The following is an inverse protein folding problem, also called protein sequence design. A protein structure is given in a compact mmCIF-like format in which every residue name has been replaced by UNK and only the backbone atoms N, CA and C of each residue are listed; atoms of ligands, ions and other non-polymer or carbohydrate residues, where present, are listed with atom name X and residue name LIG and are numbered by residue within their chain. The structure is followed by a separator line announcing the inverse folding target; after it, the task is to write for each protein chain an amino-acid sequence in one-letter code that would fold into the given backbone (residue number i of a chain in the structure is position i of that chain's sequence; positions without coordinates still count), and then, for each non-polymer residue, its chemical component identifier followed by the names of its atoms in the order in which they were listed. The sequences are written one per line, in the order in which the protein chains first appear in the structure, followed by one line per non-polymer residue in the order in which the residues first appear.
data_IF_151700855466
#
_entry.id   IF_151700855466
#
_cell.length_a   1.000
_cell.length_b   1.000
_cell.length_c   1.000
_cell.angle_alpha   90.00
_cell.angle_beta   90.00
_cell.angle_gamma   90.00
#
_symmetry.space_group_name_H-M   'P 1'
#
loop_
_entity.id
_entity.type
_entity.pdbx_description
1 polymer ?
#
# COMPACT_ATOMS: atom_id res chain seq x y z
N UNK A 1 -14.50 -7.13 -7.54
CA UNK A 1 -13.71 -7.42 -6.30
C UNK A 1 -12.33 -7.01 -6.56
N UNK A 2 -11.90 -6.24 -5.78
CA UNK A 2 -10.67 -5.56 -5.65
C UNK A 2 -9.51 -7.64 -5.33
N UNK A 3 -8.31 -7.21 -5.84
CA UNK A 3 -7.26 -8.92 -6.03
C UNK A 3 -6.43 -8.74 -4.76
N UNK A 4 -7.18 -8.52 -3.50
CA UNK A 4 -6.76 -8.49 -2.33
C UNK A 4 -5.35 -8.88 -1.77
N UNK A 5 -5.76 -10.65 -2.32
CA UNK A 5 -4.54 -11.33 -2.26
C UNK A 5 -3.34 -11.48 -2.70
N UNK A 6 -3.61 -10.24 -3.78
CA UNK A 6 -2.22 -10.31 -4.87
C UNK A 6 -1.92 -8.43 -4.77
N UNK A 7 -2.13 -7.72 -4.20
CA UNK A 7 -2.15 -6.71 -3.32
C UNK A 7 -1.55 -6.67 -2.20
N UNK A 8 -1.75 -7.93 -1.29
CA UNK A 8 -1.14 -8.53 -0.28
C UNK A 8 0.51 -8.87 -0.39
N UNK A 9 0.32 -9.89 -1.49
CA UNK A 9 1.58 -10.51 -1.98
C UNK A 9 2.64 -9.01 -2.57
N UNK A 10 1.94 -8.74 -3.31
CA UNK A 10 2.74 -7.39 -3.48
C UNK A 10 3.21 -6.43 -3.27
N UNK A 11 2.26 -5.59 -1.47
CA UNK A 11 2.84 -5.15 -0.54
C UNK A 11 4.10 -5.89 0.12
N UNK A 12 4.08 -6.93 0.95
CA UNK A 12 4.76 -7.62 1.58
C UNK A 12 6.37 -7.92 0.38
N UNK A 13 6.03 -8.35 -0.44
CA UNK A 13 7.23 -8.55 -1.11
C UNK A 13 7.92 -6.95 -1.73
N UNK A 14 7.73 -5.86 -1.30
CA UNK A 14 8.16 -4.84 -1.54
C UNK A 14 8.70 -4.23 0.11
N UNK A 15 8.28 -5.26 0.68
CA UNK A 15 9.25 -5.01 2.60
C UNK A 15 7.76 -4.86 3.42
N UNK A 16 6.66 -4.10 3.02
CA UNK A 16 5.81 -4.23 3.55
C UNK A 16 5.51 -5.53 5.22
N UNK A 17 4.95 -4.49 6.45
CA UNK A 17 4.74 -5.67 7.18
C UNK A 17 3.38 -5.92 6.82
N UNK A 18 2.62 -7.13 6.96
CA UNK A 18 1.57 -7.36 7.24
C UNK A 18 0.32 -6.61 7.82
N UNK A 19 1.26 -6.15 9.34
CA UNK A 19 0.43 -5.17 9.91
C UNK A 19 -0.12 -4.06 9.87
N UNK A 20 1.03 -3.35 9.30
CA UNK A 20 1.28 -2.52 8.04
C UNK A 20 -0.21 -2.04 7.06
N UNK A 21 -0.01 -2.98 6.38
CA UNK A 21 -0.86 -3.10 5.09
C UNK A 21 -2.31 -3.34 5.67
N UNK A 22 -2.88 -3.75 6.90
CA UNK A 22 -4.04 -3.66 7.52
C UNK A 22 -4.46 -2.17 8.14
N UNK A 23 -3.22 -1.75 8.26
CA UNK A 23 -3.38 -0.42 9.16
C UNK A 23 -3.85 1.30 7.70
N UNK A 24 -3.66 0.90 6.55
CA UNK A 24 -3.73 1.41 5.89
C UNK A 24 -5.16 1.83 5.26
N UNK A 25 -5.50 2.95 5.16
CA UNK A 25 -7.00 3.78 5.36
C UNK A 25 -7.59 3.19 3.83
N UNK A 26 -8.42 2.90 3.27
CA UNK A 26 -9.45 3.08 2.23
C UNK A 26 -9.31 4.13 1.53
N UNK A 27 -8.58 5.03 1.77
CA UNK A 27 -8.10 5.95 0.53
C UNK A 27 -6.43 5.57 0.38
N UNK A 28 -5.69 5.26 0.63
CA UNK A 28 -4.29 4.56 0.72
C UNK A 28 -4.44 3.39 -0.13
N UNK A 29 -5.88 2.69 -0.06
CA UNK A 29 -5.99 1.46 -0.75
C UNK A 29 -7.23 1.44 -2.02
N UNK A 30 -7.50 2.44 -1.95
CA UNK A 30 -8.39 2.83 -3.31
C UNK A 30 -6.54 3.75 -4.09
N UNK A 31 -5.60 3.96 -3.72
CA UNK A 31 -4.23 4.26 -4.40
C UNK A 31 -3.65 3.52 -5.24
N UNK A 32 -3.52 2.34 -4.00
CA UNK A 32 -2.97 1.51 -4.11
C UNK A 32 -3.43 0.41 -5.59
N UNK A 33 -4.53 0.72 -5.59
CA UNK A 33 -5.42 0.20 -6.42
C UNK A 33 -5.80 0.71 -8.14
N UNK A 34 -5.18 2.11 -8.09
CA UNK A 34 -5.11 3.16 -8.50
C UNK A 34 -3.96 2.84 -9.71
N UNK A 35 -3.05 2.45 -8.91
CA UNK A 35 -1.86 2.42 -9.34
C UNK A 35 -1.61 1.08 -9.62
N UNK A 36 -1.29 0.61 -10.81
CA UNK A 36 -1.43 -0.50 -11.78
C UNK A 36 0.03 -0.03 -12.39
N UNK A 37 0.84 0.92 -11.76
CA UNK A 37 1.87 1.62 -12.28
C UNK A 37 3.16 0.96 -11.41
N UNK A 38 3.83 0.14 -12.18
CA UNK A 38 4.95 -1.28 -11.98
C UNK A 38 6.27 -0.24 -11.22
N UNK A 39 5.91 1.11 -11.19
CA UNK A 39 7.18 2.08 -10.90
C UNK A 39 6.98 2.76 -9.15
N UNK A 40 5.72 1.89 -8.62
CA UNK A 40 5.47 2.97 -7.69
C UNK A 40 6.10 1.24 -6.34
N UNK A 41 7.04 2.17 -5.61
CA UNK A 41 7.89 1.51 -4.67
C UNK A 41 7.57 1.37 -3.09
N UNK A 42 8.05 0.62 -2.26
CA UNK A 42 7.47 0.85 -0.64
C UNK A 42 8.18 1.95 -0.17
N UNK A 43 9.40 2.51 -0.70
CA UNK A 43 9.82 3.48 -0.26
C UNK A 43 8.70 4.75 -0.25
N UNK A 44 8.26 4.80 -1.96
CA UNK A 44 6.86 6.16 -1.93
C UNK A 44 5.74 5.81 -1.31
N UNK A 45 5.34 4.76 -0.84
CA UNK A 45 4.45 3.84 0.23
C UNK A 45 4.41 4.47 1.33
N UNK A 46 6.14 4.62 2.08
CA UNK A 46 6.15 4.85 3.40
C UNK A 46 6.26 6.28 3.35
N UNK A 47 6.17 6.87 2.43
CA UNK A 47 6.91 8.21 2.49
C UNK A 47 5.46 9.01 2.48
N UNK A 48 4.85 8.16 1.84
CA UNK A 48 3.13 8.68 2.08
C UNK A 48 2.49 8.60 3.22
N UNK A 49 3.00 7.63 3.88
CA UNK A 49 2.35 7.50 5.45
C UNK A 49 3.24 8.10 6.19
N UNK A 50 4.30 8.50 6.01
CA UNK A 50 4.80 9.93 6.34
C UNK A 50 4.26 11.33 6.47
N UNK A 51 4.14 11.46 5.43
CA UNK A 51 3.49 12.82 4.71
C UNK A 51 1.96 12.71 5.19
N UNK A 52 1.44 11.92 5.24
CA UNK A 52 -0.01 11.91 5.57
C UNK A 52 -0.51 10.72 6.84
N UNK A 53 0.05 10.78 8.05
CA UNK A 53 -0.75 9.88 9.45
C UNK A 53 -1.52 10.07 9.69
N UNK A 54 -2.71 8.95 8.81
CA UNK A 54 -4.20 9.12 9.98
C UNK A 54 -4.13 8.90 11.20
N UNK A 55 -4.60 10.29 12.42
CA UNK A 55 -4.10 10.72 13.35
C UNK A 55 -5.52 9.66 14.13
#
# INVERSE_FOLDING_TARGET
MLPWAEMFRAAVSRGLSPEAFWQLSVREWLWLSALRDPSFDADDLLFLMETHPDG
#
